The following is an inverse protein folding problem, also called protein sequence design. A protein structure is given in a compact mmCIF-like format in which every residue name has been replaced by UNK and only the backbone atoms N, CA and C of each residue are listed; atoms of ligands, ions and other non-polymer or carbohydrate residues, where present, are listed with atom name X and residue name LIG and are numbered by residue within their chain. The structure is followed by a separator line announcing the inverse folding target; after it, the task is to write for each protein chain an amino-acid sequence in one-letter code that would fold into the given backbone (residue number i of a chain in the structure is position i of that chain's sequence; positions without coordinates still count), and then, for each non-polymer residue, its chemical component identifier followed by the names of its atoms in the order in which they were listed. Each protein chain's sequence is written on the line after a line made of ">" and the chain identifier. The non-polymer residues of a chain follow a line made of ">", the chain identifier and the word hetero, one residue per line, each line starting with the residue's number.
data_IF_031573292263
#
_entry.id   IF_031573292263
#
_cell.length_a   1.000
_cell.length_b   1.000
_cell.length_c   1.000
_cell.angle_alpha   90.00
_cell.angle_beta   90.00
_cell.angle_gamma   90.00
#
_symmetry.space_group_name_H-M   'P 1'
#
loop_
_entity.id
_entity.type
_entity.pdbx_description
1 polymer ?
#
# COMPACT_ATOMS: atom_id res chain seq x y z
N UNK A 1 -12.92 -12.33 13.78
CA UNK A 1 -12.67 -13.42 12.82
C UNK A 1 -13.26 -13.08 11.35
N UNK A 2 -14.72 -13.45 11.77
CA UNK A 2 -15.64 -13.63 10.32
C UNK A 2 -15.46 -12.32 9.45
N UNK A 3 -15.27 -11.08 9.88
CA UNK A 3 -15.47 -9.94 9.36
C UNK A 3 -13.72 -9.60 7.76
N UNK A 4 -12.85 -10.23 8.61
CA UNK A 4 -11.92 -10.48 7.65
C UNK A 4 -11.85 -11.69 6.80
N UNK A 5 -12.69 -12.55 6.98
CA UNK A 5 -12.63 -13.50 5.73
C UNK A 5 -13.43 -12.96 5.01
N UNK A 6 -14.75 -12.24 5.38
CA UNK A 6 -15.46 -11.68 4.72
C UNK A 6 -14.86 -10.78 3.55
N UNK A 7 -14.36 -9.92 3.98
CA UNK A 7 -13.04 -9.00 2.94
C UNK A 7 -12.43 -9.57 2.00
N UNK A 8 -11.48 -10.58 2.64
CA UNK A 8 -10.48 -11.15 1.51
C UNK A 8 -10.98 -12.02 0.42
N UNK A 9 -12.05 -12.89 1.35
CA UNK A 9 -12.54 -14.11 0.48
C UNK A 9 -12.89 -13.42 -1.01
N UNK A 10 -13.72 -12.37 -1.47
CA UNK A 10 -13.82 -11.83 -2.99
C UNK A 10 -12.39 -11.23 -3.77
N UNK A 11 -11.13 -10.96 -2.65
CA UNK A 11 -10.18 -10.62 -3.39
C UNK A 11 -9.34 -12.07 -3.41
N UNK A 12 -9.12 -12.78 -2.99
CA UNK A 12 -8.78 -14.16 -3.36
C UNK A 12 -9.77 -14.83 -4.31
N UNK A 13 -10.80 -15.10 -4.23
CA UNK A 13 -11.62 -15.59 -5.76
C UNK A 13 -11.08 -14.61 -6.92
N UNK A 14 -10.95 -13.12 -6.68
CA UNK A 14 -11.42 -11.92 -8.13
C UNK A 14 -9.24 -12.90 -8.74
N UNK A 15 -8.54 -12.89 -7.48
CA UNK A 15 -7.06 -13.42 -8.12
C UNK A 15 -7.24 -15.18 -8.84
N UNK A 16 -8.03 -16.02 -7.96
CA UNK A 16 -7.80 -16.98 -8.86
C UNK A 16 -8.38 -17.02 -10.10
N UNK A 17 -9.50 -16.14 -10.48
CA UNK A 17 -10.20 -16.17 -11.33
C UNK A 17 -9.65 -15.13 -12.57
N UNK A 18 -8.74 -14.47 -12.32
CA UNK A 18 -7.65 -13.78 -12.76
C UNK A 18 -6.54 -14.66 -13.82
N UNK A 19 -6.90 -15.88 -12.43
CA UNK A 19 -5.42 -16.61 -13.07
C UNK A 19 -5.94 -17.86 -13.92
N UNK A 20 -7.61 -18.23 -13.87
CA UNK A 20 -8.38 -19.03 -14.40
C UNK A 20 -8.21 -18.96 -16.09
N UNK A 21 -8.42 -17.15 -16.13
CA UNK A 21 -9.11 -16.77 -17.34
C UNK A 21 -7.53 -16.90 -18.18
N UNK A 22 -5.96 -16.32 -17.61
CA UNK A 22 -4.56 -16.42 -18.17
C UNK A 22 -4.69 -18.03 -18.52
N UNK A 23 -5.25 -18.95 -17.86
CA UNK A 23 -4.81 -20.50 -17.98
C UNK A 23 -5.25 -20.69 -19.60
N UNK A 24 -6.79 -20.57 -19.99
CA UNK A 24 -7.39 -20.54 -20.74
C UNK A 24 -6.59 -19.73 -22.70
N UNK A 25 -5.72 -18.64 -22.46
CA UNK A 25 -5.36 -17.97 -23.33
C UNK A 25 -6.43 -17.43 -23.80
N UNK A 26 -7.46 -17.11 -23.09
CA UNK A 26 -8.70 -15.95 -23.33
C UNK A 26 -8.55 -14.74 -23.42
N UNK A 27 -7.65 -14.17 -22.87
CA UNK A 27 -6.89 -13.00 -23.32
C UNK A 27 -5.55 -12.69 -23.37
N UNK A 28 -5.35 -12.51 -24.36
CA UNK A 28 -4.09 -12.26 -25.16
C UNK A 28 -2.95 -11.04 -24.50
N UNK A 29 -2.02 -10.76 -24.27
CA UNK A 29 -0.64 -9.95 -23.81
C UNK A 29 -1.08 -8.81 -23.81
N UNK A 30 -1.31 -8.44 -24.99
CA UNK A 30 -1.82 -6.85 -25.37
C UNK A 30 -2.89 -6.53 -24.82
N UNK A 31 -3.92 -7.04 -24.49
CA UNK A 31 -5.43 -6.90 -24.39
C UNK A 31 -5.53 -6.86 -22.57
N UNK A 32 -4.13 -7.78 -22.01
CA UNK A 32 -4.05 -7.40 -20.49
C UNK A 32 -2.98 -6.13 -20.10
N UNK A 33 -2.20 -5.77 -21.14
CA UNK A 33 -1.55 -4.61 -21.12
C UNK A 33 -2.24 -3.43 -21.37
N UNK A 34 -3.21 -3.54 -22.13
CA UNK A 34 -4.66 -2.39 -22.33
C UNK A 34 -5.27 -2.26 -20.61
N UNK A 35 -5.80 -3.00 -20.56
CA UNK A 35 -6.66 -3.42 -19.43
C UNK A 35 -5.96 -2.46 -18.10
N UNK A 36 -4.34 -3.07 -17.75
CA UNK A 36 -3.70 -2.84 -16.93
C UNK A 36 -3.41 -1.09 -16.85
N UNK A 37 -3.49 -0.80 -18.13
CA UNK A 37 -2.94 0.63 -18.56
C UNK A 37 -4.58 2.25 -18.00
N UNK A 38 -5.35 1.01 -18.44
CA UNK A 38 -6.73 1.74 -17.84
C UNK A 38 -7.44 1.84 -16.74
N UNK A 39 -6.70 0.59 -15.92
CA UNK A 39 -6.59 0.57 -14.06
C UNK A 39 -5.73 1.82 -13.72
N UNK A 40 -4.62 1.86 -14.17
CA UNK A 40 -3.40 2.56 -13.99
C UNK A 40 -3.84 4.05 -13.90
N UNK A 41 -4.74 4.80 -15.03
CA UNK A 41 -4.52 5.83 -15.64
C UNK A 41 -5.82 6.38 -15.01
N UNK A 42 -6.70 5.40 -14.94
CA UNK A 42 -8.59 5.90 -14.80
C UNK A 42 -8.87 5.52 -13.25
N UNK A 43 -8.88 4.27 -13.23
CA UNK A 43 -9.15 3.73 -11.76
C UNK A 43 -8.60 4.29 -10.53
N UNK A 44 -7.42 4.21 -10.52
CA UNK A 44 -6.35 4.97 -9.12
C UNK A 44 -6.32 6.10 -8.90
N UNK A 45 -6.29 7.52 -10.02
CA UNK A 45 -6.87 8.57 -10.02
C UNK A 45 -8.45 8.64 -9.54
N UNK A 46 -9.34 7.64 -9.95
CA UNK A 46 -11.10 7.90 -9.73
C UNK A 46 -10.90 7.49 -8.17
N UNK A 47 -10.41 6.43 -7.79
CA UNK A 47 -10.13 6.23 -6.30
C UNK A 47 -9.96 7.43 -5.04
N UNK A 48 -8.71 8.21 -5.19
CA UNK A 48 -8.14 8.85 -4.86
C UNK A 48 -9.06 10.06 -4.66
N UNK A 49 -9.62 10.58 -5.68
CA UNK A 49 -11.00 11.64 -5.73
C UNK A 49 -12.24 11.37 -5.33
N UNK A 50 -12.31 9.93 -5.09
CA UNK A 50 -13.41 9.67 -4.30
C UNK A 50 -13.28 9.44 -3.20
N UNK A 51 -12.32 9.03 -2.67
CA UNK A 51 -11.15 9.41 -1.02
C UNK A 51 -11.51 10.98 -0.51
N UNK A 52 -10.90 11.84 -1.34
CA UNK A 52 -10.76 13.32 -1.38
C UNK A 52 -12.29 14.02 -1.27
N UNK A 53 -13.09 13.63 -2.50
CA UNK A 53 -14.36 13.76 -1.68
C UNK A 53 -15.13 13.58 -1.13
N UNK A 54 -15.51 11.76 -0.64
CA UNK A 54 -15.92 11.89 0.80
C UNK A 54 -15.22 11.86 2.46
N UNK A 55 -13.69 12.61 1.74
CA UNK A 55 -13.08 12.92 3.11
C UNK A 55 -13.89 14.33 4.09
N UNK A 56 -14.55 14.25 5.07
CA UNK A 56 -15.06 15.38 6.34
C UNK A 56 -13.97 16.07 6.75
N UNK A 57 -13.86 16.98 6.02
CA UNK A 57 -13.02 17.58 7.16
C UNK A 57 -13.81 18.74 8.07
N UNK A 58 -14.14 17.96 9.20
CA UNK A 58 -14.50 18.99 10.35
C UNK A 58 -13.40 19.77 10.82
N UNK A 59 -13.85 21.17 11.41
CA UNK A 59 -13.17 22.01 11.55
C UNK A 59 -12.44 21.72 13.52
N UNK A 60 -13.32 21.38 13.98
CA UNK A 60 -12.95 20.06 15.50
C UNK A 60 -11.56 19.02 15.01
N UNK A 61 -11.29 18.42 13.96
CA UNK A 61 -10.19 17.66 13.33
C UNK A 61 -9.33 18.69 13.04
N UNK A 62 -9.37 19.87 13.18
CA UNK A 62 -8.00 20.67 12.53
C UNK A 62 -6.97 20.87 13.75
N UNK A 63 -7.09 21.11 14.42
CA UNK A 63 -6.20 20.83 15.65
C UNK A 63 -6.17 19.64 15.95
N UNK A 64 -6.54 18.79 16.03
CA UNK A 64 -6.23 17.09 16.10
C UNK A 64 -4.92 16.94 15.00
N UNK A 65 -5.33 17.45 13.61
CA UNK A 65 -4.58 17.14 12.34
C UNK A 65 -3.14 17.73 12.71
N UNK A 66 -2.97 19.57 13.21
CA UNK A 66 -2.23 20.01 13.69
C UNK A 66 -1.47 19.03 14.62
N UNK A 67 -1.78 18.95 15.66
CA UNK A 67 -1.49 18.05 16.78
C UNK A 67 -0.58 17.16 16.47
N UNK A 68 -1.40 16.11 15.62
CA UNK A 68 -0.80 15.13 14.96
C UNK A 68 0.36 14.72 14.40
N UNK A 69 0.32 16.29 13.49
CA UNK A 69 1.45 16.13 12.35
C UNK A 69 3.05 16.16 13.37
N UNK A 70 2.46 17.57 14.82
CA UNK A 70 3.50 17.81 15.28
C UNK A 70 4.00 16.56 16.48
N UNK A 71 3.03 15.75 16.74
CA UNK A 71 3.22 14.24 17.43
C UNK A 71 4.25 13.58 16.28
N UNK A 72 3.85 13.41 14.65
CA UNK A 72 4.40 12.99 13.76
C UNK A 72 5.79 13.21 13.82
N UNK A 73 6.23 14.52 13.63
CA UNK A 73 7.57 15.02 13.74
C UNK A 73 8.43 14.45 15.31
N UNK A 74 7.57 14.25 16.24
CA UNK A 74 8.31 13.49 17.58
C UNK A 74 8.41 12.29 17.36
N UNK A 75 7.22 11.84 16.39
CA UNK A 75 7.44 10.35 16.65
C UNK A 75 8.18 9.77 14.88
N UNK A 76 8.52 10.68 14.76
CA UNK A 76 9.46 10.28 13.14
C UNK A 76 10.25 8.94 13.45
N UNK A 77 10.81 9.36 14.72
CA UNK A 77 12.33 8.34 14.60
C UNK A 77 11.69 6.70 14.90
N UNK A 78 10.62 6.28 15.55
CA UNK A 78 9.68 5.10 15.57
C UNK A 78 9.31 4.65 14.36
N UNK A 79 8.37 5.60 13.38
CA UNK A 79 8.21 5.57 12.10
C UNK A 79 9.53 4.90 11.32
N UNK A 80 10.45 5.79 11.37
CA UNK A 80 12.17 5.41 10.36
C UNK A 80 12.29 4.05 10.76
N UNK A 81 12.71 3.77 11.99
CA UNK A 81 12.95 2.66 12.53
C UNK A 81 11.95 1.69 12.42
N UNK A 82 11.05 1.87 12.06
CA UNK A 82 10.00 0.77 11.50
C UNK A 82 10.02 0.38 10.20
N UNK A 83 10.15 1.67 9.43
CA UNK A 83 10.44 1.42 7.94
C UNK A 83 12.15 0.72 7.35
N UNK A 84 13.18 1.08 8.11
CA UNK A 84 14.63 0.77 8.15
C UNK A 84 14.23 -0.38 8.43
N UNK A 85 13.36 -0.76 9.41
CA UNK A 85 13.67 -2.76 9.60
C UNK A 85 12.84 -3.83 8.64
N UNK A 86 11.55 -2.97 8.34
CA UNK A 86 10.81 -3.52 7.25
C UNK A 86 11.76 -3.65 5.58
N UNK A 87 12.20 -2.28 5.91
CA UNK A 87 13.59 -2.67 4.15
C UNK A 87 14.37 -3.52 4.67
N UNK A 88 15.07 -3.36 5.09
CA UNK A 88 16.62 -4.54 5.20
C UNK A 88 16.05 -5.49 5.66
N UNK A 89 14.73 -6.36 6.43
CA UNK A 89 14.76 -7.41 6.17
C UNK A 89 14.19 -7.73 4.60
N UNK A 90 13.64 -6.95 4.24
CA UNK A 90 13.00 -7.08 2.52
C UNK A 90 14.38 -7.08 1.80
N UNK A 91 15.34 -6.47 1.62
CA UNK A 91 16.26 -6.41 1.13
C UNK A 91 17.06 -7.73 1.01
N UNK A 92 17.14 -8.06 2.35
CA UNK A 92 17.66 -9.24 2.69
C UNK A 92 17.70 -10.93 2.44
N UNK A 93 15.96 -10.51 2.50
CA UNK A 93 15.13 -11.85 1.67
C UNK A 93 15.10 -11.98 0.40
N UNK A 94 15.47 -10.55 -0.25
CA UNK A 94 15.50 -10.16 -1.66
C UNK A 94 16.57 -10.93 -2.12
N UNK A 95 18.12 -10.63 -1.57
CA UNK A 95 19.34 -10.90 -1.85
C UNK A 95 19.28 -12.49 -1.90
N UNK A 96 18.65 -13.61 -0.61
CA UNK A 96 19.02 -14.67 -0.21
C UNK A 96 18.24 -15.67 -0.97
N UNK A 97 16.81 -14.69 -1.61
CA UNK A 97 15.76 -16.07 -2.31
C UNK A 97 15.67 -15.62 -3.37
N UNK A 98 15.26 -14.17 -3.68
CA UNK A 98 14.12 -13.52 -5.00
C UNK A 98 15.08 -13.32 -6.00
N UNK A 99 16.65 -13.36 -6.07
CA UNK A 99 17.68 -12.80 -6.84
C UNK A 99 18.20 -13.67 -7.33
N UNK A 100 17.70 -15.09 -6.39
CA UNK A 100 18.40 -17.08 -6.98
C UNK A 100 16.97 -17.45 -7.99
N UNK A 101 15.79 -16.86 -7.53
CA UNK A 101 14.78 -17.23 -8.38
C UNK A 101 14.46 -16.57 -9.40
N UNK A 102 14.40 -15.07 -9.53
CA UNK A 102 13.91 -14.46 -10.37
C UNK A 102 15.06 -13.19 -10.86
N UNK A 103 15.46 -12.71 -12.39
CA UNK A 103 16.68 -11.72 -12.83
C UNK A 103 16.01 -10.31 -12.51
N UNK A 104 16.70 -9.88 -11.98
CA UNK A 104 16.88 -8.26 -11.14
C UNK A 104 16.62 -7.41 -12.69
N UNK A 105 15.76 -6.90 -12.58
CA UNK A 105 14.47 -6.19 -13.76
C UNK A 105 14.71 -4.63 -12.51
N UNK A 106 15.14 -4.06 -13.41
CA UNK A 106 14.60 -2.27 -12.93
C UNK A 106 13.43 -2.38 -12.10
N UNK A 107 12.23 -2.59 -13.31
CA UNK A 107 11.01 -2.93 -12.98
C UNK A 107 10.72 -3.28 -11.77
N UNK A 108 11.05 -4.63 -11.43
CA UNK A 108 10.49 -5.45 -10.68
C UNK A 108 11.79 -4.91 -9.00
N UNK A 109 12.28 -4.08 -9.10
CA UNK A 109 13.19 -3.95 -8.01
C UNK A 109 12.37 -2.32 -7.56
N UNK A 110 11.54 -1.77 -8.31
CA UNK A 110 10.53 -0.51 -8.36
C UNK A 110 9.35 -1.67 -7.25
N UNK A 111 8.83 -2.43 -8.35
CA UNK A 111 7.75 -3.24 -7.64
C UNK A 111 7.86 -3.88 -6.16
N UNK A 112 9.29 -4.43 -5.99
CA UNK A 112 9.46 -5.82 -4.98
C UNK A 112 9.38 -3.79 -3.48
N UNK A 113 10.44 -2.56 -4.16
CA UNK A 113 10.13 -1.84 -3.13
C UNK A 113 9.08 -1.34 -2.53
N UNK A 114 8.13 -0.82 -3.95
CA UNK A 114 6.68 -0.11 -3.49
C UNK A 114 5.52 -1.28 -2.64
N UNK A 115 6.06 -2.37 -2.68
CA UNK A 115 4.79 -3.61 -2.38
C UNK A 115 5.23 -3.44 -0.70
N UNK A 116 6.35 -3.61 -0.66
CA UNK A 116 6.93 -3.55 1.11
C UNK A 116 6.47 -1.97 1.87
N UNK A 117 6.48 -0.95 1.44
CA UNK A 117 6.92 0.30 1.77
C UNK A 117 4.99 1.03 1.59
N UNK A 118 4.64 0.67 0.74
CA UNK A 118 2.82 1.36 0.46
C UNK A 118 1.96 -0.19 0.57
N UNK A 119 1.90 -1.40 1.13
CA UNK A 119 0.77 -2.25 0.91
C UNK A 119 1.54 -2.43 2.09
N UNK A 120 2.41 -2.90 2.77
CA UNK A 120 2.44 -3.18 4.40
C UNK A 120 1.89 -2.33 5.42
N UNK A 121 1.98 -0.79 5.05
CA UNK A 121 1.16 0.05 6.04
C UNK A 121 -0.32 0.28 5.72
N UNK A 122 -0.75 0.08 4.53
CA UNK A 122 -2.09 0.04 3.91
C UNK A 122 -3.01 -1.47 5.27
N UNK A 123 -1.98 -2.82 4.50
CA UNK A 123 -2.53 -3.78 5.02
C UNK A 123 -2.68 -3.99 6.68
N UNK A 124 -1.39 -3.04 7.27
CA UNK A 124 -1.86 -3.53 9.03
C UNK A 124 -2.74 -3.00 9.15
N UNK A 125 -2.78 -1.57 9.13
CA UNK A 125 -3.54 -0.75 9.22
C UNK A 125 -5.35 -0.99 8.96
N UNK A 126 -6.16 -1.80 8.07
CA UNK A 126 -6.92 -2.11 7.54
C UNK A 126 -7.22 -3.22 8.33
N UNK A 127 -6.05 -3.92 8.67
CA UNK A 127 -6.06 -5.20 9.36
C UNK A 127 -6.52 -4.49 10.67
N UNK A 128 -5.99 -4.04 11.17
CA UNK A 128 -6.06 -3.38 12.74
C UNK A 128 -7.40 -2.61 13.08
N UNK A 129 -8.12 -1.87 12.05
CA UNK A 129 -9.38 -1.49 12.34
C UNK A 129 -10.27 -2.72 12.01
N UNK A 130 -10.17 -3.69 11.48
CA UNK A 130 -11.06 -4.63 11.35
C UNK A 130 -11.05 -5.89 12.81
N UNK A 131 -10.00 -5.38 13.34
CA UNK A 131 -9.23 -6.25 14.94
C UNK A 131 -9.95 -5.61 15.95
N UNK A 132 -9.68 -4.27 15.74
CA UNK A 132 -9.85 -3.28 17.17
C UNK A 132 -11.08 -2.23 16.65
N UNK A 133 -11.90 -2.55 17.84
CA UNK A 133 -13.24 -1.75 17.79
C UNK A 133 -12.68 -0.35 16.92
N UNK A 134 -14.00 -0.25 15.99
CA UNK A 134 -14.41 1.25 15.52
C UNK A 134 -14.31 2.75 16.07
N UNK A 135 -13.71 2.65 17.48
CA UNK A 135 -13.55 3.77 17.90
C UNK A 135 -12.34 4.40 17.85
N UNK A 136 -11.62 3.96 17.31
CA UNK A 136 -10.07 4.37 16.96
C UNK A 136 -9.65 4.73 15.49
N UNK A 137 -11.34 4.38 14.62
CA UNK A 137 -11.11 4.74 12.46
C UNK A 137 -10.04 6.19 12.79
N UNK A 138 -10.33 6.97 13.41
CA UNK A 138 -9.43 8.35 13.23
C UNK A 138 -7.99 8.61 13.57
N UNK A 139 -7.51 7.51 14.62
CA UNK A 139 -6.58 7.47 14.69
C UNK A 139 -5.22 6.52 13.65
N UNK A 140 -5.95 5.20 13.16
CA UNK A 140 -5.68 4.83 12.17
C UNK A 140 -5.76 5.20 10.74
N UNK A 141 -6.61 5.74 11.01
CA UNK A 141 -6.68 6.67 9.38
C UNK A 141 -5.60 7.22 8.98
N UNK A 142 -5.41 8.68 10.23
CA UNK A 142 -4.11 9.53 10.37
C UNK A 142 -2.57 8.98 10.50
N UNK A 143 -2.45 7.52 10.60
CA UNK A 143 -1.46 6.63 10.40
C UNK A 143 -1.14 6.46 9.15
N UNK A 144 -2.20 6.00 8.17
CA UNK A 144 -2.06 5.66 7.02
C UNK A 144 -1.80 6.51 6.14
N UNK A 145 -2.24 7.65 6.31
CA UNK A 145 -1.82 8.62 5.35
C UNK A 145 -0.73 9.41 5.92
N UNK A 146 -0.16 9.57 6.78
CA UNK A 146 1.23 9.77 6.91
C UNK A 146 2.40 8.66 6.81
N UNK A 147 2.33 7.33 6.78
CA UNK A 147 2.67 6.53 6.67
C UNK A 147 2.71 6.59 4.60
N UNK A 148 1.63 6.91 3.95
CA UNK A 148 1.92 7.24 2.76
C UNK A 148 2.74 8.60 2.13
N UNK A 149 2.52 9.98 2.94
CA UNK A 149 3.46 10.83 2.61
C UNK A 149 5.02 10.46 2.74
N UNK A 150 5.19 9.32 4.20
CA UNK A 150 6.69 8.88 4.20
C UNK A 150 6.94 7.84 2.97
N UNK A 151 6.03 7.43 2.63
CA UNK A 151 6.52 5.88 1.42
C UNK A 151 6.56 6.38 0.57
N UNK A 152 6.28 7.88 -0.17
CA UNK A 152 6.06 8.23 -1.09
C UNK A 152 7.33 9.17 -1.03
N UNK A 153 8.32 9.95 -0.20
CA UNK A 153 9.05 10.75 -0.15
C UNK A 153 10.23 9.90 -0.38
N UNK A 154 10.52 8.53 0.75
CA UNK A 154 11.39 7.69 0.58
C UNK A 154 11.34 6.98 -0.94
N UNK A 155 10.10 6.49 -1.69
CA UNK A 155 10.25 5.96 -2.80
C UNK A 155 10.62 7.16 -3.86
N UNK A 156 10.56 7.98 -3.53
CA UNK A 156 11.22 9.41 -4.19
C UNK A 156 12.98 9.39 -4.17
N UNK A 157 13.28 9.24 -3.09
CA UNK A 157 14.84 8.91 -2.67
C UNK A 157 15.54 7.64 -3.22
N UNK A 158 14.21 6.66 -3.33
CA UNK A 158 15.25 5.52 -3.62
C UNK A 158 15.09 5.30 -5.14
N UNK A 159 13.67 6.29 -5.77
CA UNK A 159 14.21 6.02 -7.56
C UNK A 159 15.24 7.03 -8.07
N UNK A 160 15.98 8.02 -7.21
CA UNK A 160 16.85 9.19 -7.60
C UNK A 160 18.54 8.16 -7.11
N UNK A 161 18.26 6.96 -6.52
CA UNK A 161 19.85 6.33 -6.29
C UNK A 161 20.07 5.06 -7.17
N UNK A 162 19.08 4.78 -8.26
CA UNK A 162 18.84 3.75 -9.04
C UNK A 162 19.17 3.86 -10.66
#
# INVERSE_FOLDING_TARGET
>A
MSDIVSNIIPIVLLICFGHFIRYKDMLTEDVIKGIRKIVIDISLPAILFITFVNMEIRKEYFVIMIATVFLLVAFYFFVAIRLTVILVVGYLFKFFVIDKIITPDKLFNYAYFTFFDFAYSVFTSNLCIAVWNKRRYGTVNNEVVLSTVVCIVVFIGFVMMI
#
